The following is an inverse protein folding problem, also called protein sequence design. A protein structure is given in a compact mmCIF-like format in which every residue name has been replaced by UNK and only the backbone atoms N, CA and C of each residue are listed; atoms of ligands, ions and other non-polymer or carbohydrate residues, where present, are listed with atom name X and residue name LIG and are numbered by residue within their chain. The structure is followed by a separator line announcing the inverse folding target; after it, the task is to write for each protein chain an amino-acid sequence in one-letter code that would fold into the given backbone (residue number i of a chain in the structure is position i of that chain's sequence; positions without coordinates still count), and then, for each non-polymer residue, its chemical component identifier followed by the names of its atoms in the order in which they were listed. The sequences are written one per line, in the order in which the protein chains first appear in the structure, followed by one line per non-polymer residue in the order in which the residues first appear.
data_IF_066817692145
#
_entry.id   IF_066817692145
#
_cell.length_a   1.000
_cell.length_b   1.000
_cell.length_c   1.000
_cell.angle_alpha   90.00
_cell.angle_beta   90.00
_cell.angle_gamma   90.00
#
_symmetry.space_group_name_H-M   'P 1'
#
loop_
_entity.id
_entity.type
_entity.pdbx_description
1 polymer ?
#
# COMPACT_ATOMS: atom_id res chain seq x y z
N UNK A 1 12.61 -13.93 18.86
CA UNK A 1 13.75 -14.22 18.26
C UNK A 1 13.50 -13.58 16.99
N UNK A 2 14.41 -13.02 16.37
CA UNK A 2 14.68 -12.42 15.42
C UNK A 2 14.49 -13.18 14.29
N UNK A 3 13.55 -12.79 12.97
CA UNK A 3 13.59 -12.76 11.87
C UNK A 3 14.30 -13.34 11.15
N UNK A 4 14.55 -14.68 10.33
CA UNK A 4 16.12 -14.73 9.35
C UNK A 4 15.42 -15.07 7.88
N UNK A 5 15.69 -14.44 7.26
CA UNK A 5 15.08 -15.05 5.34
C UNK A 5 16.73 -15.54 5.19
N UNK A 6 16.68 -16.66 4.43
CA UNK A 6 17.18 -17.88 4.08
C UNK A 6 17.55 -17.64 2.28
N UNK A 7 18.61 -16.92 1.43
CA UNK A 7 18.33 -17.65 0.19
C UNK A 7 18.96 -18.30 0.17
N UNK A 8 18.22 -19.63 -0.84
CA UNK A 8 19.36 -20.70 -1.39
C UNK A 8 20.09 -20.42 -2.69
N UNK A 9 20.92 -20.10 -2.18
CA UNK A 9 22.36 -18.96 -3.31
C UNK A 9 21.86 -20.47 -4.90
N UNK A 10 22.09 -21.83 -5.21
CA UNK A 10 21.96 -22.24 -6.31
C UNK A 10 21.10 -21.69 -6.96
N UNK A 11 19.58 -21.40 -6.31
CA UNK A 11 18.42 -21.16 -6.88
C UNK A 11 18.59 -19.52 -7.43
N UNK A 12 19.56 -18.45 -6.74
CA UNK A 12 19.42 -17.26 -6.93
C UNK A 12 20.53 -17.23 -8.17
N UNK A 13 21.72 -17.60 -7.65
CA UNK A 13 22.90 -16.75 -8.51
C UNK A 13 22.53 -17.89 -9.94
N UNK A 14 22.38 -19.20 -9.96
CA UNK A 14 22.66 -20.05 -11.05
C UNK A 14 21.43 -20.06 -11.36
N UNK A 15 20.51 -19.58 -11.32
CA UNK A 15 18.85 -19.91 -11.83
C UNK A 15 18.78 -19.28 -13.32
N UNK A 16 18.41 -19.98 -13.79
CA UNK A 16 17.78 -19.59 -15.38
C UNK A 16 17.05 -18.11 -15.87
N UNK A 17 16.10 -18.65 -14.71
CA UNK A 17 15.39 -17.14 -14.63
C UNK A 17 15.60 -15.65 -14.67
N UNK A 18 17.06 -15.70 -14.14
CA UNK A 18 17.80 -14.24 -13.84
C UNK A 18 18.73 -14.16 -14.95
N UNK A 19 18.86 -15.26 -16.09
CA UNK A 19 19.68 -14.84 -17.06
C UNK A 19 19.97 -13.21 -17.86
N UNK A 20 18.74 -12.79 -17.97
CA UNK A 20 18.46 -11.47 -18.49
C UNK A 20 18.61 -10.49 -17.28
N UNK A 21 18.14 -10.72 -15.79
CA UNK A 21 18.22 -9.98 -14.95
C UNK A 21 20.15 -8.82 -14.99
N UNK A 22 19.83 -7.51 -14.98
CA UNK A 22 20.52 -7.12 -14.49
C UNK A 22 21.34 -6.61 -12.96
N UNK A 23 22.72 -6.10 -12.54
CA UNK A 23 22.76 -6.09 -11.07
C UNK A 23 21.79 -5.51 -10.45
N UNK A 24 21.26 -4.72 -11.00
CA UNK A 24 19.92 -3.56 -9.87
C UNK A 24 18.65 -4.70 -9.45
N UNK A 25 18.62 -5.07 -11.40
CA UNK A 25 17.33 -6.62 -11.03
C UNK A 25 17.39 -7.31 -9.84
N UNK A 26 18.92 -7.89 -9.73
CA UNK A 26 19.12 -9.03 -8.99
C UNK A 26 19.20 -7.99 -7.77
N UNK A 27 19.63 -6.81 -7.28
CA UNK A 27 19.65 -6.28 -6.26
C UNK A 27 18.06 -5.93 -5.44
N UNK A 28 17.18 -5.57 -6.37
CA UNK A 28 15.67 -5.46 -5.61
C UNK A 28 15.16 -6.61 -5.97
N UNK A 29 15.43 -7.75 -6.00
CA UNK A 29 14.79 -8.96 -5.94
C UNK A 29 15.56 -9.73 -4.54
N UNK A 30 16.73 -9.51 -4.44
CA UNK A 30 17.70 -9.93 -3.54
C UNK A 30 16.80 -9.40 -2.16
N UNK A 31 16.61 -7.66 -2.13
CA UNK A 31 15.71 -6.93 -1.14
C UNK A 31 14.18 -7.32 -0.84
N UNK A 32 13.40 -8.10 -2.11
CA UNK A 32 12.11 -8.53 -2.35
C UNK A 32 12.02 -9.67 -1.13
N UNK A 33 13.19 -10.77 -1.56
CA UNK A 33 13.12 -11.81 -0.82
C UNK A 33 13.67 -11.68 0.40
N UNK A 34 14.30 -10.84 1.09
CA UNK A 34 14.57 -10.51 2.14
C UNK A 34 13.90 -9.30 3.11
N UNK A 35 13.15 -8.51 2.30
CA UNK A 35 12.42 -6.92 2.74
C UNK A 35 12.17 -7.14 4.66
N UNK A 36 11.97 -6.05 5.37
CA UNK A 36 11.89 -6.48 6.27
C UNK A 36 10.37 -6.57 6.33
N UNK A 37 10.03 -6.19 5.81
CA UNK A 37 8.18 -6.18 6.18
C UNK A 37 7.17 -7.08 4.89
N UNK A 38 8.37 -7.97 4.46
CA UNK A 38 7.84 -9.47 3.58
C UNK A 38 7.02 -10.25 4.26
N UNK A 39 6.37 -11.30 3.51
CA UNK A 39 5.63 -11.98 4.93
C UNK A 39 6.10 -13.45 4.19
N UNK A 40 4.88 -14.54 4.57
CA UNK A 40 5.40 -15.74 5.11
C UNK A 40 5.04 -16.46 2.72
N UNK A 41 4.30 -15.87 2.49
CA UNK A 41 3.35 -16.39 1.45
C UNK A 41 3.97 -15.31 0.16
N UNK A 42 5.19 -14.33 0.43
CA UNK A 42 5.97 -13.50 -0.80
C UNK A 42 4.99 -12.77 -0.98
N UNK A 43 4.04 -12.32 -0.58
CA UNK A 43 2.56 -11.38 -0.94
C UNK A 43 2.37 -10.51 -0.09
N UNK A 44 3.04 -8.97 -0.14
CA UNK A 44 2.94 -8.11 1.13
C UNK A 44 3.08 -6.60 0.56
N UNK A 45 2.62 -5.74 1.28
CA UNK A 45 2.67 -4.48 0.93
C UNK A 45 4.22 -3.75 0.90
N UNK A 46 4.31 -2.93 -0.12
CA UNK A 46 5.53 -2.78 -0.71
C UNK A 46 5.60 -1.69 -1.12
N UNK A 47 5.63 -0.13 -0.60
CA UNK A 47 5.99 1.50 -0.61
C UNK A 47 7.36 1.68 -1.25
N UNK A 48 7.32 2.02 -2.71
CA UNK A 48 8.22 2.13 -3.37
C UNK A 48 9.56 3.06 -2.93
N UNK A 49 9.09 4.32 -2.20
CA UNK A 49 9.81 4.97 -1.59
C UNK A 49 10.87 4.38 -0.66
N UNK A 50 10.09 3.67 0.26
CA UNK A 50 10.52 2.83 1.19
C UNK A 50 11.75 2.09 0.99
N UNK A 51 11.14 1.11 0.37
CA UNK A 51 11.95 -0.19 -0.63
C UNK A 51 13.53 0.55 -1.00
N UNK A 52 13.09 1.73 -2.11
CA UNK A 52 14.34 2.38 -2.81
C UNK A 52 14.95 2.72 -1.43
N UNK A 53 14.92 3.30 -0.54
CA UNK A 53 15.74 4.49 0.27
C UNK A 53 16.56 3.54 1.06
N UNK A 54 15.91 1.65 1.62
CA UNK A 54 16.75 0.84 2.04
C UNK A 54 17.59 0.84 1.31
N UNK A 55 17.63 0.87 -0.07
CA UNK A 55 18.82 0.34 -0.79
C UNK A 55 19.89 1.60 -1.62
N UNK A 56 19.67 2.73 -1.28
CA UNK A 56 20.06 3.88 -1.87
C UNK A 56 19.42 4.36 -2.82
N UNK A 57 18.48 4.37 -3.37
CA UNK A 57 17.27 4.47 -4.77
C UNK A 57 17.08 5.14 -4.21
N UNK A 58 16.04 6.43 -5.35
CA UNK A 58 14.93 6.94 -5.45
C UNK A 58 13.66 5.73 -5.73
N UNK A 59 12.33 6.34 -5.42
CA UNK A 59 11.13 5.61 -5.88
C UNK A 59 10.90 5.16 -7.22
N UNK A 60 11.33 6.22 -7.91
CA UNK A 60 11.49 6.23 -9.92
C UNK A 60 12.43 4.77 -9.79
N UNK A 61 13.49 4.84 -9.61
CA UNK A 61 14.53 3.95 -10.07
C UNK A 61 14.04 2.70 -9.80
N UNK A 62 13.80 2.79 -8.17
CA UNK A 62 12.92 1.35 -8.05
C UNK A 62 11.71 0.83 -8.71
N UNK A 63 10.57 1.56 -9.12
CA UNK A 63 9.76 1.10 -10.06
C UNK A 63 10.01 0.99 -11.47
N UNK A 64 11.31 1.63 -11.82
CA UNK A 64 11.85 0.91 -13.18
C UNK A 64 12.24 -0.52 -12.80
N UNK A 65 13.13 -0.63 -12.16
CA UNK A 65 13.62 -2.10 -11.70
C UNK A 65 12.18 -2.88 -11.76
N UNK A 66 11.37 -2.57 -10.90
CA UNK A 66 10.13 -3.39 -10.53
C UNK A 66 9.42 -3.71 -12.04
N UNK A 67 9.38 -2.80 -13.03
CA UNK A 67 8.98 -3.06 -14.36
C UNK A 67 10.03 -3.89 -15.03
N UNK A 68 10.97 -3.63 -14.49
CA UNK A 68 11.65 -4.90 -15.77
C UNK A 68 11.13 -6.56 -15.04
N UNK A 69 11.15 -6.53 -13.70
CA UNK A 69 10.94 -7.63 -13.07
C UNK A 69 9.36 -8.02 -13.55
N UNK A 70 8.58 -7.29 -13.58
CA UNK A 70 7.36 -7.78 -14.08
C UNK A 70 7.40 -8.64 -15.69
N UNK A 71 7.93 -7.85 -16.39
CA UNK A 71 8.28 -8.32 -17.64
C UNK A 71 8.78 -9.83 -17.91
N UNK A 72 9.61 -9.57 -16.66
CA UNK A 72 10.41 -11.51 -16.50
C UNK A 72 9.11 -11.77 -15.96
N UNK A 73 8.42 -11.86 -15.38
CA UNK A 73 7.54 -12.76 -14.94
C UNK A 73 8.21 -12.83 -13.45
N UNK A 74 9.14 -12.42 -12.79
CA UNK A 74 9.93 -12.41 -11.56
C UNK A 74 9.10 -12.07 -10.43
N UNK A 75 8.21 -10.67 -10.86
CA UNK A 75 7.32 -9.97 -9.53
C UNK A 75 6.18 -9.55 -10.00
N UNK A 76 5.53 -9.52 -9.27
CA UNK A 76 4.10 -8.37 -9.84
C UNK A 76 3.73 -7.78 -9.06
N UNK A 77 3.49 -6.18 -9.02
CA UNK A 77 3.45 -4.89 -8.37
C UNK A 77 1.81 -4.54 -8.70
N UNK A 78 1.19 -4.00 -8.03
CA UNK A 78 -0.04 -2.92 -7.77
C UNK A 78 0.61 -1.68 -7.13
N UNK A 79 0.47 -1.28 -8.04
CA UNK A 79 0.45 0.48 -7.94
C UNK A 79 -0.01 1.23 -7.17
N UNK A 80 -2.00 0.83 -7.08
CA UNK A 80 -2.97 1.37 -6.53
C UNK A 80 -2.95 0.55 -5.18
N UNK A 81 -2.87 -0.20 -5.03
CA UNK A 81 -2.98 -1.02 -3.52
C UNK A 81 -1.67 -1.33 -2.85
N UNK A 82 -0.23 -0.91 -3.62
CA UNK A 82 1.03 -0.87 -3.48
C UNK A 82 1.61 -2.51 -2.69
N UNK A 83 1.16 -3.13 -3.15
CA UNK A 83 0.99 -5.15 -2.78
C UNK A 83 2.13 -5.24 -3.91
N UNK A 84 3.39 -5.91 -3.64
CA UNK A 84 4.04 -6.83 -4.40
C UNK A 84 3.67 -8.35 -4.38
N UNK A 85 3.80 -9.26 -5.29
CA UNK A 85 3.72 -10.38 -5.33
C UNK A 85 5.16 -10.95 -5.97
N UNK A 86 6.07 -11.68 -5.08
CA UNK A 86 7.47 -12.00 -5.57
C UNK A 86 7.48 -13.66 -5.79
N UNK A 87 7.17 -13.43 -7.58
CA UNK A 87 6.78 -14.90 -8.03
C UNK A 87 7.88 -15.79 -7.72
N UNK A 88 9.30 -15.76 -7.63
CA UNK A 88 10.45 -16.69 -7.23
C UNK A 88 9.95 -17.23 -5.72
N UNK A 89 9.33 -16.38 -4.63
CA UNK A 89 9.34 -17.05 -3.58
C UNK A 89 9.75 -18.04 -3.01
N UNK A 90 8.65 -19.17 -3.59
CA UNK A 90 9.05 -20.51 -3.41
C UNK A 90 10.42 -21.15 -4.09
N UNK A 91 11.40 -20.41 -4.34
CA UNK A 91 12.41 -21.01 -5.07
C UNK A 91 13.29 -20.77 -3.85
N UNK A 92 13.29 -20.01 -3.04
CA UNK A 92 14.03 -19.53 -1.88
C UNK A 92 13.44 -20.26 -0.67
N UNK A 93 11.92 -20.06 -0.05
CA UNK A 93 11.34 -20.44 0.89
C UNK A 93 10.42 -21.42 0.65
N UNK A 94 10.03 -22.66 2.04
CA UNK A 94 9.48 -24.14 1.51
C UNK A 94 8.09 -23.75 2.23
N UNK A 95 7.14 -23.66 0.93
CA UNK A 95 6.14 -23.96 0.56
C UNK A 95 5.05 -25.03 1.58
N UNK A 96 5.85 -26.06 1.87
CA UNK A 96 5.05 -27.18 2.74
C UNK A 96 5.43 -26.89 4.30
N UNK A 97 6.67 -25.99 4.68
CA UNK A 97 6.89 -25.35 6.23
C UNK A 97 5.59 -24.60 6.35
N UNK A 98 5.50 -23.57 5.35
CA UNK A 98 4.18 -22.37 5.72
C UNK A 98 3.09 -23.23 5.95
N UNK A 99 2.75 -24.45 5.36
CA UNK A 99 1.47 -25.03 5.85
C UNK A 99 1.47 -25.80 6.84
N UNK A 100 2.89 -25.94 7.98
CA UNK A 100 2.87 -26.38 8.86
C UNK A 100 2.24 -25.85 10.35
N UNK A 101 1.59 -26.56 11.27
CA UNK A 101 0.96 -26.53 12.28
C UNK A 101 1.08 -25.28 13.24
N UNK A 102 2.63 -24.43 13.22
CA UNK A 102 2.53 -23.17 13.34
C UNK A 102 2.27 -21.84 12.90
N UNK A 103 2.22 -22.28 11.46
CA UNK A 103 2.45 -21.44 10.69
C UNK A 103 1.23 -20.85 9.83
N UNK A 104 0.41 -22.66 9.56
CA UNK A 104 -0.64 -22.53 8.56
C UNK A 104 -2.07 -21.19 9.11
N UNK A 105 -2.02 -20.86 10.04
CA UNK A 105 -3.47 -19.86 10.52
C UNK A 105 -2.78 -18.30 10.61
N UNK A 106 -1.30 -18.28 10.49
CA UNK A 106 -0.96 -16.91 9.58
C UNK A 106 -0.90 -17.21 7.96
N UNK A 107 -0.75 -18.08 7.73
CA UNK A 107 -0.60 -18.51 6.02
C UNK A 107 -1.66 -18.07 5.28
N UNK A 108 -2.95 -18.24 6.36
CA UNK A 108 -4.20 -18.35 5.40
C UNK A 108 -4.81 -17.04 5.99
N UNK A 109 -3.99 -16.03 6.95
CA UNK A 109 -4.56 -14.86 6.84
C UNK A 109 -4.10 -13.83 5.91
N UNK A 110 -2.61 -14.49 5.93
CA UNK A 110 -2.00 -13.39 4.52
C UNK A 110 -2.62 -13.99 3.39
N UNK A 111 -2.81 -15.43 2.52
CA UNK A 111 -3.56 -15.53 1.29
C UNK A 111 -4.85 -15.00 1.71
N UNK A 112 -5.90 -14.57 2.66
CA UNK A 112 -7.20 -14.04 2.24
C UNK A 112 -7.03 -12.61 2.38
N UNK A 113 -5.33 -11.87 2.22
CA UNK A 113 -5.01 -10.63 1.75
C UNK A 113 -4.84 -10.19 0.32
N UNK A 114 -5.02 -11.33 -0.27
CA UNK A 114 -4.20 -11.17 -1.91
C UNK A 114 -5.39 -11.15 -2.52
N UNK A 115 -5.32 -9.87 -3.05
CA UNK A 115 -5.91 -9.42 -4.41
C UNK A 115 -6.56 -10.20 -5.41
N UNK A 116 -8.17 -10.42 -5.20
CA UNK A 116 -8.67 -11.45 -5.86
C UNK A 116 -8.58 -12.15 -7.03
N UNK A 117 -7.77 -11.23 -7.90
CA UNK A 117 -7.73 -11.07 -9.43
C UNK A 117 -6.13 -11.69 -9.07
N UNK A 118 -5.28 -11.47 -8.61
CA UNK A 118 -4.00 -12.54 -8.48
C UNK A 118 -4.34 -13.67 -7.32
N UNK A 119 -5.24 -14.11 -6.78
CA UNK A 119 -5.73 -15.02 -5.94
C UNK A 119 -5.80 -16.54 -6.49
N UNK A 120 -6.18 -16.86 -7.20
CA UNK A 120 -6.32 -18.55 -8.39
C UNK A 120 -4.69 -18.31 -8.79
N UNK A 121 -4.13 -17.35 -9.48
CA UNK A 121 -2.57 -17.50 -9.57
C UNK A 121 -2.00 -18.06 -8.57
N UNK A 122 -2.17 -17.43 -7.89
CA UNK A 122 -0.66 -17.61 -6.42
C UNK A 122 -1.73 -19.02 -6.17
N UNK A 123 -2.50 -18.98 -5.81
CA UNK A 123 -2.85 -20.65 -5.59
C UNK A 123 -2.68 -21.59 -6.02
N UNK A 124 -2.51 -21.60 -7.17
CA UNK A 124 -2.45 -22.54 -8.42
C UNK A 124 -0.61 -22.83 -8.29
N UNK A 125 0.27 -21.86 -8.21
CA UNK A 125 1.91 -21.83 -7.88
C UNK A 125 2.27 -22.29 -6.70
N UNK A 126 1.32 -22.24 -5.51
CA UNK A 126 1.09 -22.38 -4.20
C UNK A 126 0.78 -23.88 -4.55
N UNK A 127 0.32 -24.30 -4.96
CA UNK A 127 -0.56 -25.93 -4.56
C UNK A 127 0.42 -26.90 -5.38
N UNK A 128 0.98 -26.72 -6.77
CA UNK A 128 1.90 -27.26 -7.59
C UNK A 128 3.46 -27.64 -6.57
N UNK A 129 3.56 -27.41 -5.25
CA UNK A 129 4.34 -27.27 -4.31
C UNK A 129 4.10 -27.93 -3.32
N UNK A 130 2.91 -27.94 -3.37
CA UNK A 130 2.27 -29.02 -1.74
C UNK A 130 2.03 -30.40 -2.07
N UNK A 131 2.07 -31.08 -1.20
CA UNK A 131 1.23 -32.62 -1.12
C UNK A 131 -0.21 -32.53 -0.97
N UNK A 132 -0.98 -33.67 -1.64
CA UNK A 132 -2.27 -33.88 -1.63
C UNK A 132 -2.80 -33.06 0.00
N UNK A 133 -2.41 -34.02 1.08
CA UNK A 133 -2.80 -33.59 1.84
C UNK A 133 -2.96 -32.02 2.41
N UNK A 134 -1.83 -31.56 2.23
CA UNK A 134 -1.79 -30.17 1.91
C UNK A 134 -3.10 -28.99 1.06
N UNK A 135 -2.64 -29.62 -0.17
CA UNK A 135 -3.29 -29.10 -0.99
C UNK A 135 -5.07 -29.06 -0.04
N UNK A 136 -5.49 -30.53 -0.09
CA UNK A 136 -6.88 -30.34 0.59
C UNK A 136 -7.14 -29.54 1.97
N UNK A 137 -5.98 -29.55 2.60
CA UNK A 137 -6.27 -28.70 3.92
C UNK A 137 -6.35 -26.76 3.23
N UNK A 138 -5.63 -27.06 2.13
CA UNK A 138 -6.00 -25.22 1.43
C UNK A 138 -7.45 -25.12 1.41
N UNK A 139 -7.57 -25.97 0.19
CA UNK A 139 -8.73 -25.98 -0.71
C UNK A 139 -9.89 -25.69 1.01
N UNK A 140 -10.31 -26.73 1.72
CA UNK A 140 -11.06 -26.96 2.91
C UNK A 140 -10.93 -25.49 3.99
N UNK A 141 -9.75 -24.78 3.88
CA UNK A 141 -9.43 -23.32 4.58
C UNK A 141 -10.02 -22.41 4.16
N UNK A 142 -9.94 -22.24 3.19
CA UNK A 142 -10.31 -21.14 2.07
C UNK A 142 -11.72 -21.61 1.30
N UNK A 143 -12.65 -22.48 1.08
CA UNK A 143 -13.84 -22.66 1.33
C UNK A 143 -14.60 -21.46 1.82
N UNK A 144 -15.82 -20.52 0.79
CA UNK A 144 -16.21 -19.39 1.08
C UNK A 144 -16.82 -20.44 2.44
N UNK A 145 -17.11 -19.58 3.72
CA UNK A 145 -17.70 -19.99 4.98
C UNK A 145 -19.26 -19.73 4.49
N UNK A 146 -19.93 -21.08 3.99
CA UNK A 146 -20.79 -20.49 3.80
C UNK A 146 -22.20 -19.87 4.98
N UNK A 147 -22.44 -19.13 4.75
CA UNK A 147 -23.63 -17.97 5.82
C UNK A 147 -24.27 -19.21 6.38
N UNK A 148 -23.76 -19.33 7.76
CA UNK A 148 -24.81 -19.41 8.57
C UNK A 148 -25.98 -18.78 8.76
N UNK A 149 -26.71 -18.75 8.49
CA UNK A 149 -28.08 -18.40 8.30
C UNK A 149 -28.03 -18.23 10.29
N UNK A 150 -28.11 -17.24 11.04
CA UNK A 150 -28.96 -17.11 12.33
C UNK A 150 -29.72 -17.49 12.34
N UNK A 151 -30.14 -18.64 12.53
CA UNK A 151 -31.97 -18.77 13.21
C UNK A 151 -32.04 -17.90 14.10
N UNK A 152 -32.65 -16.81 13.86
CA UNK A 152 -33.56 -16.15 15.09
C UNK A 152 -34.00 -17.30 15.63
N UNK A 153 -33.15 -17.89 16.92
CA UNK A 153 -33.65 -17.82 18.04
C UNK A 153 -34.13 -17.33 18.69
N UNK A 154 -35.17 -17.01 18.77
CA UNK A 154 -36.56 -15.86 19.67
C UNK A 154 -36.40 -15.71 21.15
N UNK A 155 -35.54 -14.85 21.18
CA UNK A 155 -35.79 -14.96 22.76
C UNK A 155 -37.07 -14.06 23.31
N UNK A 156 -37.94 -14.86 23.54
CA UNK A 156 -39.00 -14.89 24.99
C UNK A 156 -38.74 -13.31 25.39
N UNK A 157 -39.00 -12.59 25.46
CA UNK A 157 -39.53 -11.43 26.33
C UNK A 157 -40.28 -12.01 27.35
N UNK A 158 -39.66 -12.22 28.80
CA UNK A 158 -40.45 -12.24 29.93
C UNK A 158 -39.43 -11.27 30.45
N UNK A 159 -40.85 -10.43 30.93
CA UNK A 159 -40.19 -9.00 31.75
C UNK A 159 -40.57 -9.44 33.11
N UNK A 160 -39.81 -9.40 34.16
CA UNK A 160 -40.35 -9.27 35.72
C UNK A 160 -39.14 -8.63 36.05
N UNK A 161 -39.42 -7.36 36.81
CA UNK A 161 -38.93 -6.50 37.70
C UNK A 161 -38.77 -7.26 39.23
N UNK A 162 -38.50 -6.25 39.88
CA UNK A 162 -38.11 -6.04 41.17
C UNK A 162 -37.21 -7.19 42.14
N UNK A 163 -36.25 -7.13 41.88
CA UNK A 163 -35.23 -6.87 43.71
C UNK A 163 -34.15 -6.11 44.03
N UNK A 164 -34.06 -4.31 45.05
CA UNK A 164 -33.40 -3.86 45.23
C UNK A 164 -32.24 -4.31 46.33
N UNK A 165 -31.01 -4.44 45.90
CA UNK A 165 -30.14 -3.93 47.08
C UNK A 165 -29.36 -3.53 46.73
N UNK A 166 -28.43 -2.14 47.13
CA UNK A 166 -27.80 -1.31 47.36
C UNK A 166 -26.54 -1.93 47.70
N UNK A 167 -25.12 -1.58 47.53
CA UNK A 167 -23.74 -0.88 47.75
C UNK A 167 -23.26 -0.20 46.55
N UNK A 168 -23.17 0.48 46.56
CA UNK A 168 -21.88 1.58 45.89
C UNK A 168 -20.74 2.44 47.44
N UNK A 169 -19.71 2.42 47.16
CA UNK A 169 -18.60 3.00 47.71
C UNK A 169 -17.73 3.23 46.55
N UNK A 170 -17.39 4.75 46.14
CA UNK A 170 -16.28 4.67 45.72
C UNK A 170 -15.12 5.53 45.94
N UNK A 171 -14.02 4.81 45.34
CA UNK A 171 -12.44 5.35 45.41
C UNK A 171 -12.20 6.22 44.99
N UNK A 172 -11.22 7.39 45.02
CA UNK A 172 -10.97 8.45 43.93
C UNK A 172 -9.44 8.59 44.39
N UNK A 173 -9.07 8.87 42.96
CA UNK A 173 -8.05 9.69 42.72
C UNK A 173 -7.00 9.57 41.29
N UNK A 174 -6.38 10.30 40.89
CA UNK A 174 -6.61 10.23 39.17
C UNK A 174 -4.94 10.42 38.33
N UNK A 175 -5.02 9.68 37.15
CA UNK A 175 -3.54 10.05 36.43
C UNK A 175 -4.26 9.94 34.69
N UNK A 176 -3.08 10.31 34.08
CA UNK A 176 -3.77 11.14 33.08
C UNK A 176 -3.75 10.37 31.87
N UNK A 177 -5.07 10.50 30.63
CA UNK A 177 -5.49 9.93 29.46
C UNK A 177 -4.91 11.07 28.52
N UNK A 178 -3.74 10.73 28.26
CA UNK A 178 -3.20 11.82 27.37
C UNK A 178 -4.25 11.48 25.71
N UNK A 179 -5.58 12.35 25.69
CA UNK A 179 -6.39 12.50 24.38
C UNK A 179 -5.66 12.99 23.12
N UNK A 180 -5.40 12.32 22.35
CA UNK A 180 -5.12 13.30 21.03
C UNK A 180 -5.78 12.64 20.52
N UNK A 181 -7.44 13.27 20.12
CA UNK A 181 -8.13 13.10 19.49
C UNK A 181 -7.63 13.90 17.67
N UNK A 182 -6.93 13.36 16.92
CA UNK A 182 -6.80 14.05 15.81
C UNK A 182 -8.47 13.59 14.94
N UNK A 183 -8.96 15.22 14.12
CA UNK A 183 -10.10 14.76 14.08
C UNK A 183 -9.82 14.44 12.29
N UNK A 184 -10.46 13.42 12.09
CA UNK A 184 -10.62 13.34 10.39
C UNK A 184 -11.51 13.88 10.04
N UNK A 185 -10.56 15.19 9.33
CA UNK A 185 -11.55 16.28 8.76
C UNK A 185 -10.98 15.64 7.21
N UNK A 186 -12.24 15.14 6.35
CA UNK A 186 -12.24 14.96 4.85
C UNK A 186 -11.93 16.49 4.34
N UNK A 187 -10.12 16.88 3.49
CA UNK A 187 -10.70 18.25 3.46
C UNK A 187 -11.76 18.39 1.75
N UNK A 188 -12.38 19.13 2.29
CA UNK A 188 -13.27 19.61 1.46
C UNK A 188 -12.44 20.57 0.40
N UNK A 189 -13.18 19.50 -0.81
CA UNK A 189 -12.87 20.11 -2.39
C UNK A 189 -13.00 21.69 -2.07
N UNK A 190 -11.74 22.19 -2.14
CA UNK A 190 -11.90 23.77 -2.58
C UNK A 190 -12.50 23.50 -3.77
N UNK A 191 -14.17 24.14 -4.52
CA UNK A 191 -13.77 24.25 -5.97
C UNK A 191 -12.88 25.53 -6.51
N UNK A 192 -11.80 24.93 -6.77
CA UNK A 192 -11.16 25.60 -7.41
C UNK A 192 -11.24 25.85 -9.30
N UNK A 193 -11.07 26.87 -9.70
CA UNK A 193 -11.51 27.48 -10.90
C UNK A 193 -10.21 27.03 -11.91
N UNK A 194 -10.33 25.59 -12.56
CA UNK A 194 -9.51 25.45 -13.22
C UNK A 194 -9.48 25.25 -15.06
N UNK A 195 -9.97 26.06 -15.17
CA UNK A 195 -10.77 26.41 -16.41
C UNK A 195 -9.42 26.47 -17.78
N UNK A 196 -8.33 27.25 -17.24
CA UNK A 196 -7.39 27.53 -18.15
C UNK A 196 -6.38 26.69 -18.24
N UNK A 197 -6.44 25.19 -17.56
CA UNK A 197 -5.76 23.88 -17.47
C UNK A 197 -6.03 23.39 -18.21
N UNK A 198 -5.39 22.10 -19.24
CA UNK A 198 -5.92 21.62 -20.17
C UNK A 198 -6.30 20.24 -19.08
N UNK A 199 -7.21 20.16 -19.59
CA UNK A 199 -7.81 18.47 -18.51
C UNK A 199 -6.98 17.24 -18.28
N UNK A 200 -6.06 16.98 -18.93
CA UNK A 200 -4.96 16.13 -18.95
C UNK A 200 -3.96 16.71 -18.23
N UNK A 201 -3.82 17.90 -17.40
CA UNK A 201 -2.93 18.49 -16.67
C UNK A 201 -3.57 18.61 -14.98
N UNK A 202 -5.20 18.40 -14.91
CA UNK A 202 -5.77 19.60 -14.03
C UNK A 202 -5.39 18.39 -12.61
N UNK A 203 -5.95 17.12 -12.74
CA UNK A 203 -5.35 16.15 -11.52
C UNK A 203 -3.63 16.13 -10.90
N UNK A 204 -2.56 17.14 -11.52
CA UNK A 204 -1.76 17.04 -10.96
C UNK A 204 -1.82 18.08 -10.93
N UNK A 205 -2.21 18.93 -11.20
CA UNK A 205 -2.43 20.50 -10.71
C UNK A 205 -3.01 20.41 -9.45
N UNK A 206 -3.96 19.86 -9.12
CA UNK A 206 -4.62 20.03 -8.01
C UNK A 206 -3.66 18.88 -7.11
N UNK A 207 -3.26 17.58 -7.35
CA UNK A 207 -2.32 16.84 -6.41
C UNK A 207 -1.58 17.84 -5.92
N UNK A 208 -0.92 18.68 -6.49
CA UNK A 208 0.09 19.10 -6.37
C UNK A 208 -0.16 20.60 -5.47
N UNK A 209 -0.79 21.02 -5.31
CA UNK A 209 -1.76 21.82 -4.53
C UNK A 209 -1.62 21.25 -3.29
N UNK A 210 -3.06 19.71 -3.18
CA UNK A 210 -2.91 19.18 -1.92
C UNK A 210 -1.27 19.33 -1.11
N UNK A 211 -0.36 18.46 -1.99
CA UNK A 211 0.87 18.46 -1.51
C UNK A 211 1.41 19.60 -0.99
N UNK A 212 1.69 20.56 -1.60
CA UNK A 212 1.84 22.02 -1.18
C UNK A 212 1.59 22.54 0.34
N UNK A 213 0.09 22.34 0.18
CA UNK A 213 -0.59 22.34 1.67
C UNK A 213 -0.33 21.42 2.56
N UNK A 214 -0.53 20.15 2.34
CA UNK A 214 -0.12 19.18 3.31
C UNK A 214 1.18 19.51 4.03
N UNK A 215 2.19 19.72 3.04
CA UNK A 215 3.76 19.67 3.48
C UNK A 215 4.11 21.00 3.74
N UNK A 216 2.84 22.11 4.39
CA UNK A 216 3.21 24.01 5.01
C UNK A 216 3.93 24.14 3.92
N UNK A 217 4.32 24.24 2.45
CA UNK A 217 5.09 25.25 1.63
C UNK A 217 4.09 25.75 0.21
N UNK A 218 2.94 25.62 0.57
CA UNK A 218 1.67 26.61 -0.35
C UNK A 218 1.99 28.03 1.09
N UNK A 219 2.76 28.64 -0.04
CA UNK A 219 2.68 30.09 0.50
C UNK A 219 1.62 31.16 0.16
N UNK A 220 1.06 31.06 -0.85
CA UNK A 220 0.03 31.97 -1.79
C UNK A 220 -1.77 30.95 -1.91
N UNK A 221 -2.40 31.90 -2.21
CA UNK A 221 -3.86 31.34 -2.31
C UNK A 221 -3.53 30.46 -3.53
N UNK A 222 -4.47 28.83 -3.35
CA UNK A 222 -4.40 28.22 -4.22
C UNK A 222 -4.98 28.52 -5.40
N UNK A 223 -5.69 29.71 -5.78
CA UNK A 223 -6.49 29.93 -6.96
C UNK A 223 -5.34 30.46 -7.38
N UNK A 224 -4.74 31.50 -6.71
CA UNK A 224 -3.52 32.14 -7.26
C UNK A 224 -2.44 31.61 -8.12
N UNK A 225 -2.11 30.16 -7.42
CA UNK A 225 -1.71 29.27 -8.21
C UNK A 225 -1.78 28.87 -9.57
N UNK A 226 -3.28 28.57 -9.39
CA UNK A 226 -4.10 27.82 -10.63
C UNK A 226 -3.83 28.90 -11.75
N UNK A 227 -3.86 29.99 -11.51
CA UNK A 227 -4.18 31.26 -12.55
C UNK A 227 -2.84 31.51 -13.07
N UNK A 228 -1.65 31.50 -12.45
CA UNK A 228 0.02 31.37 -12.93
C UNK A 228 0.15 30.38 -13.59
N UNK A 229 -0.58 29.09 -12.80
CA UNK A 229 -0.19 27.73 -14.27
C UNK A 229 -1.25 28.07 -15.90
N UNK A 230 -2.50 28.71 -15.59
CA UNK A 230 -3.11 29.27 -16.61
C UNK A 230 -2.61 29.49 -18.17
N UNK A 231 -1.92 31.11 -16.90
CA UNK A 231 -1.05 32.03 -17.83
C UNK A 231 0.25 31.13 -18.70
N UNK A 232 0.89 30.09 -17.79
CA UNK A 232 2.20 29.56 -18.34
C UNK A 232 1.29 28.69 -19.40
N UNK A 233 0.15 27.63 -19.58
CA UNK A 233 -0.62 26.99 -20.70
C UNK A 233 -1.14 28.32 -21.99
N UNK A 234 -1.07 29.61 -21.67
CA UNK A 234 -1.26 30.05 -22.66
C UNK A 234 -0.35 31.14 -23.30
N UNK A 235 0.81 31.24 -22.64
CA UNK A 235 2.04 31.90 -22.81
C UNK A 235 2.68 30.53 -23.76
N UNK A 236 3.28 31.61 -25.46
CA UNK A 236 3.37 30.30 -26.81
C UNK A 236 4.79 29.95 -26.33
N UNK A 237 5.38 29.94 -25.28
CA UNK A 237 7.11 29.35 -25.09
C UNK A 237 7.33 28.19 -24.07
N UNK A 238 6.21 27.94 -23.40
CA UNK A 238 5.87 27.14 -22.05
C UNK A 238 4.79 26.06 -21.86
N UNK A 239 4.57 25.03 -23.00
CA UNK A 239 3.99 23.57 -22.06
C UNK A 239 5.12 23.38 -20.89
N UNK A 240 4.29 23.13 -19.27
CA UNK A 240 5.06 22.63 -18.66
C UNK A 240 5.51 21.48 -18.97
N UNK A 241 6.96 20.41 -19.52
CA UNK A 241 7.28 19.44 -19.20
C UNK A 241 6.47 18.28 -18.31
N UNK A 242 6.33 19.00 -16.74
CA UNK A 242 5.62 18.20 -15.54
C UNK A 242 4.77 19.69 -15.29
N UNK A 243 3.64 18.95 -15.41
CA UNK A 243 2.46 20.41 -14.55
C UNK A 243 3.13 20.03 -13.13
N UNK A 244 2.93 19.18 -12.31
CA UNK A 244 3.29 18.99 -10.42
C UNK A 244 4.30 19.28 -10.25
N UNK A 245 5.74 19.58 -10.98
CA UNK A 245 6.62 20.41 -10.73
C UNK A 245 6.54 21.81 -10.75
N UNK A 246 6.04 21.88 -11.91
CA UNK A 246 5.60 23.92 -11.73
C UNK A 246 4.83 23.70 -10.80
N UNK A 247 3.53 23.62 -10.39
CA UNK A 247 3.04 24.07 -9.84
C UNK A 247 3.30 23.95 -8.02
N UNK A 248 4.10 22.85 -8.00
CA UNK A 248 4.83 22.85 -6.86
C UNK A 248 5.96 24.27 -6.08
N UNK A 249 6.56 24.22 -7.48
CA UNK A 249 7.32 25.86 -7.55
C UNK A 249 6.50 26.94 -7.77
N UNK A 250 5.97 27.42 -8.08
CA UNK A 250 4.86 27.99 -8.37
C UNK A 250 4.18 28.67 -6.71
N UNK A 251 3.93 27.29 -6.10
CA UNK A 251 3.06 26.96 -4.64
C UNK A 251 3.84 27.82 -3.54
N UNK A 252 5.54 27.93 -3.94
CA UNK A 252 6.82 28.25 -2.99
C UNK A 252 7.44 29.42 -3.26
N UNK A 253 7.30 29.61 -4.77
CA UNK A 253 8.15 31.08 -5.25
C UNK A 253 7.23 31.82 -5.94
N UNK A 254 5.89 32.12 -6.09
CA UNK A 254 5.28 33.06 -7.08
C UNK A 254 5.72 34.18 -6.27
N UNK A 255 6.86 34.83 -7.01
CA UNK A 255 6.75 36.53 -6.86
C UNK A 255 5.37 36.94 -6.69
N UNK A 256 4.49 37.84 -5.81
CA UNK A 256 3.75 38.91 -5.60
C UNK A 256 4.05 39.94 -6.62
N UNK A 257 3.94 39.69 -8.28
CA UNK A 257 3.82 40.73 -8.96
C UNK A 257 2.90 41.84 -8.57
N UNK A 258 2.94 42.85 -8.43
CA UNK A 258 2.23 43.79 -8.58
C UNK A 258 0.61 44.36 -9.00
N UNK A 259 -0.06 44.31 -7.59
CA UNK A 259 -1.26 45.07 -7.98
C UNK A 259 -0.43 46.74 -8.47
N UNK A 260 -0.76 46.71 -10.00
CA UNK A 260 -0.81 48.27 -10.07
C UNK A 260 -1.78 49.03 -10.45
N UNK A 261 -2.01 49.61 -9.13
CA UNK A 261 -3.15 50.83 -9.54
C UNK A 261 -3.96 50.72 -9.91
#
# INVERSE_FOLDING_TARGET
MSRQRTIRDQNFWRSPRLLNCTTEDKVALLHLLTAPDSNITGVYPLVPRIAGAEIGWTADQWLQVIHRLQDEDLARYDNVRLIIWVKVWWDHHSATQVTGPKLRARALEEIRRIPSEWLDDFLNDFKERLNDDQQDWIDESLRPRSKRYIEEDSISHGCHIDTVSTNVIPNTKPQPKLSTKTPTSLPTSYELDMSGIPPEHRTDVHRALVKAKVSGKLRHRPQLVVNAMAENYRSASGKPHNAMALTLYLAENLNGGNEVS
#
